data_IF_677387529163
#
_entry.id   IF_677387529163
#
_cell.length_a   1.000
_cell.length_b   1.000
_cell.length_c   1.000
_cell.angle_alpha   90.00
_cell.angle_beta   90.00
_cell.angle_gamma   90.00
#
_symmetry.space_group_name_H-M   'P 1'
#
loop_
_entity.id
_entity.type
_entity.pdbx_description
1 polymer ?
#
# COMPACT_ATOMS: atom_id res chain seq x y z
N UNK A 1 -12.20 -0.04 -7.23
CA UNK A 1 -12.21 0.98 -7.92
C UNK A 1 -10.82 1.80 -7.67
N UNK A 2 -10.46 2.64 -8.53
CA UNK A 2 -9.26 3.70 -8.32
C UNK A 2 -9.68 4.61 -7.92
N UNK A 3 -9.60 4.80 -6.49
CA UNK A 3 -9.94 6.22 -5.73
C UNK A 3 -9.04 6.98 -5.73
N UNK A 4 -8.85 8.67 -6.68
CA UNK A 4 -7.81 9.36 -6.77
C UNK A 4 -7.65 10.22 -5.10
N UNK A 5 -8.22 10.06 -4.42
CA UNK A 5 -8.06 11.10 -2.88
C UNK A 5 -6.74 9.39 -2.47
N UNK A 6 -7.32 8.05 -2.83
CA UNK A 6 -6.37 6.88 -2.10
C UNK A 6 -4.69 7.42 -2.89
N UNK A 7 -4.88 7.42 -3.75
CA UNK A 7 -4.03 7.69 -4.95
C UNK A 7 -2.57 8.05 -4.35
N UNK A 8 -3.47 9.79 -4.48
CA UNK A 8 -2.62 11.07 -3.32
C UNK A 8 -1.99 10.72 -2.23
N UNK A 9 -2.88 10.21 -1.27
CA UNK A 9 -2.38 9.54 0.04
C UNK A 9 -1.20 8.80 -0.02
N UNK A 10 -1.09 7.66 -0.75
CA UNK A 10 -0.22 6.97 -1.14
C UNK A 10 0.63 7.52 -1.61
N UNK A 11 0.75 8.87 -2.50
CA UNK A 11 1.87 9.05 -3.18
C UNK A 11 2.47 10.15 -2.26
N UNK A 12 1.69 10.76 -0.88
CA UNK A 12 2.47 11.80 -0.59
C UNK A 12 3.56 10.65 0.80
N UNK A 13 2.86 9.85 0.61
CA UNK A 13 4.01 8.76 1.69
C UNK A 13 4.95 7.99 1.09
N UNK A 14 4.77 8.04 -0.23
CA UNK A 14 6.19 7.92 -1.13
C UNK A 14 7.23 8.92 -1.84
N UNK A 15 6.67 9.91 -1.52
CA UNK A 15 7.31 11.06 -2.70
C UNK A 15 9.06 11.38 -2.21
N UNK A 16 9.13 10.81 -1.27
CA UNK A 16 10.79 10.81 -0.79
C UNK A 16 11.33 9.73 -2.11
N UNK A 17 11.08 8.51 -2.39
CA UNK A 17 11.17 7.56 -3.32
C UNK A 17 11.06 7.52 -4.39
N UNK A 18 9.96 8.83 -5.20
CA UNK A 18 9.31 8.21 -6.14
C UNK A 18 7.82 8.43 -6.55
N UNK A 19 6.94 8.35 -7.26
CA UNK A 19 5.93 7.94 -7.39
C UNK A 19 4.42 7.28 -7.56
N UNK A 20 3.43 7.46 -7.48
CA UNK A 20 2.41 6.44 -7.60
C UNK A 20 1.93 6.17 -9.10
N UNK A 21 2.01 5.78 -9.96
CA UNK A 21 1.64 5.50 -11.12
C UNK A 21 0.33 5.16 -11.45
N UNK A 22 0.07 3.97 -10.58
CA UNK A 22 -1.55 3.28 -10.44
C UNK A 22 -2.05 2.30 -9.07
N UNK A 23 -2.89 2.84 -8.62
CA UNK A 23 -3.44 2.09 -7.67
C UNK A 23 -4.49 1.41 -7.73
N UNK A 24 -4.92 0.36 -6.92
CA UNK A 24 -5.66 -0.80 -7.57
C UNK A 24 -6.02 -1.54 -5.81
N UNK A 25 -7.43 -0.94 -5.74
CA UNK A 25 -7.97 -1.40 -4.25
C UNK A 25 -9.17 -2.66 -4.42
N UNK A 26 -9.05 -4.06 -3.86
CA UNK A 26 -10.18 -4.98 -3.87
C UNK A 26 -10.10 -5.52 -2.90
N UNK A 27 -11.46 -4.41 -2.24
CA UNK A 27 -12.04 -4.94 -0.91
C UNK A 27 -12.60 -6.21 -0.48
N UNK A 28 -12.78 -6.65 -1.83
CA UNK A 28 -13.50 -8.48 -1.51
C UNK A 28 -12.47 -9.14 -1.05
N UNK A 29 -11.10 -8.96 -2.23
CA UNK A 29 -9.87 -9.93 -1.97
C UNK A 29 -9.15 -9.40 -0.59
N UNK A 30 -9.35 -8.26 -0.03
CA UNK A 30 -8.59 -7.56 0.78
C UNK A 30 -7.02 -7.24 0.31
N UNK A 31 -6.68 -7.39 -1.25
CA UNK A 31 -5.77 -7.19 -1.90
C UNK A 31 -5.54 -5.26 -2.43
N UNK A 32 -3.74 -5.21 -2.28
CA UNK A 32 -3.87 -4.03 -2.57
C UNK A 32 -3.04 -3.77 -4.00
N UNK A 33 -2.84 -3.25 -5.00
CA UNK A 33 -2.14 -3.22 -6.08
C UNK A 33 -1.39 -1.90 -6.25
N UNK A 34 -0.10 -1.74 -5.79
CA UNK A 34 0.40 -0.30 -6.30
C UNK A 34 1.39 -0.44 -7.52
N UNK A 35 1.65 0.33 -8.60
CA UNK A 35 2.48 0.30 -9.43
C UNK A 35 3.14 2.04 -9.22
N UNK A 36 4.80 2.01 -8.91
CA UNK A 36 5.10 2.98 -8.45
C UNK A 36 6.08 3.02 -9.10
N UNK A 37 7.04 4.29 -10.24
CA UNK A 37 7.68 4.49 -10.37
C UNK A 37 8.97 5.17 -8.91
N UNK A 38 9.78 4.50 -9.17
CA UNK A 38 10.61 4.92 -7.81
C UNK A 38 12.51 5.52 -8.48
N UNK A 39 12.62 6.42 -7.18
CA UNK A 39 13.95 6.97 -7.73
C UNK A 39 15.06 5.55 -7.77
N UNK A 40 15.87 6.11 -8.97
CA UNK A 40 17.29 4.34 -9.06
C UNK A 40 16.61 2.96 -9.56
N UNK A 41 15.36 3.28 -10.22
CA UNK A 41 14.77 2.02 -10.47
C UNK A 41 14.64 2.29 -12.10
N UNK A 42 14.77 1.72 -13.10
CA UNK A 42 14.97 1.70 -14.68
C UNK A 42 12.94 1.76 -14.82
N UNK A 43 12.74 0.43 -14.59
CA UNK A 43 11.02 0.35 -15.05
C UNK A 43 10.58 0.45 -13.53
N UNK A 44 8.82 0.29 -13.76
CA UNK A 44 8.12 0.96 -12.40
C UNK A 44 8.18 -0.42 -11.48
N UNK A 45 7.87 -0.45 -10.82
CA UNK A 45 7.89 -1.45 -9.61
C UNK A 45 6.56 -1.47 -8.74
N UNK A 46 6.23 -3.02 -8.92
CA UNK A 46 4.77 -3.72 -8.63
C UNK A 46 4.63 -3.82 -7.41
N UNK A 47 3.96 -3.22 -6.20
CA UNK A 47 3.49 -3.89 -4.94
C UNK A 47 2.44 -4.59 -4.62
N UNK A 48 2.74 -5.54 -4.01
CA UNK A 48 1.35 -6.53 -3.63
C UNK A 48 1.09 -6.32 -2.60
N UNK A 49 -0.42 -5.81 -1.74
CA UNK A 49 -0.65 -6.43 -0.57
C UNK A 49 -1.30 -7.50 -0.71
N UNK A 50 -1.08 -8.50 -0.84
CA UNK A 50 -1.93 -9.97 -0.70
C UNK A 50 -2.82 -10.50 0.12
N UNK A 51 -2.50 -9.64 1.74
CA UNK A 51 -3.49 -10.20 2.89
C UNK A 51 -3.11 -9.12 3.56
N UNK A 52 -4.32 -7.99 4.16
CA UNK A 52 -4.19 -7.23 5.03
C UNK A 52 -5.45 -7.73 5.89
N UNK A 53 -5.25 -6.63 7.29
CA UNK A 53 -6.17 -6.69 8.14
C UNK A 53 -6.91 -5.24 8.65
N UNK A 54 -8.31 -4.99 8.96
CA UNK A 54 -8.53 -3.68 9.18
C UNK A 54 -8.62 -3.83 10.97
N UNK A 55 -8.30 -2.83 11.38
CA UNK A 55 -8.61 -2.65 12.75
C UNK A 55 -8.95 -1.11 13.51
N UNK A 56 -10.18 -0.85 14.14
CA UNK A 56 -11.06 0.03 14.54
C UNK A 56 -9.80 0.30 16.31
N UNK A 57 -9.74 1.32 16.07
CA UNK A 57 -8.92 1.79 17.71
C UNK A 57 -9.01 3.12 17.96
N UNK A 58 -9.83 3.55 19.31
CA UNK A 58 -9.64 4.94 19.17
C UNK A 58 -11.08 5.84 18.18
N UNK A 59 -11.72 5.08 17.41
CA UNK A 59 -11.94 6.24 16.51
C UNK A 59 -11.66 5.94 15.20
N UNK A 60 -9.81 5.79 15.15
CA UNK A 60 -9.45 5.70 14.19
C UNK A 60 -9.02 4.57 13.24
N UNK A 61 -9.42 3.90 11.99
CA UNK A 61 -9.12 2.85 11.64
C UNK A 61 -7.51 2.85 10.83
N UNK A 62 -7.37 1.47 11.19
CA UNK A 62 -5.87 1.21 10.53
C UNK A 62 -5.90 -0.39 9.78
N UNK A 63 -5.10 -0.09 8.53
CA UNK A 63 -4.21 -1.25 7.92
C UNK A 63 -3.25 -2.19 8.56
N UNK A 64 -3.65 -3.40 9.01
CA UNK A 64 -2.36 -4.04 9.27
C UNK A 64 -1.96 -4.71 8.03
N UNK A 65 -0.84 -4.82 7.65
CA UNK A 65 -0.28 -5.45 6.23
C UNK A 65 0.41 -7.24 7.14
N UNK A 66 -0.41 -8.32 6.40
CA UNK A 66 0.06 -9.39 6.76
C UNK A 66 0.70 -10.31 5.75
N UNK A 67 0.72 -9.84 4.73
CA UNK A 67 1.68 -10.36 4.12
C UNK A 67 1.25 -8.99 2.34
N UNK A 68 2.49 -9.19 2.13
CA UNK A 68 3.44 -8.34 0.97
C UNK A 68 4.39 -8.63 0.14
N UNK A 69 3.88 -8.35 -1.42
CA UNK A 69 5.21 -8.86 -2.31
C UNK A 69 5.51 -8.10 -3.37
N UNK A 70 6.81 -7.86 -3.75
CA UNK A 70 7.28 -7.22 -4.70
C UNK A 70 7.77 -7.57 -6.19
N UNK A 71 7.70 -6.53 -7.20
CA UNK A 71 8.29 -7.35 -8.35
C UNK A 71 9.88 -7.44 -8.29
N UNK A 72 10.44 -6.42 -7.73
CA UNK A 72 11.57 -6.14 -7.11
C UNK A 72 12.09 -7.44 -6.29
N UNK A 73 13.27 -8.37 -6.22
CA UNK A 73 13.74 -9.31 -5.50
C UNK A 73 14.16 -8.59 -4.03
N UNK A 74 14.85 -7.17 -4.28
CA UNK A 74 15.76 -6.81 -2.92
C UNK A 74 14.59 -6.12 -1.98
N UNK A 75 13.49 -5.29 -2.79
CA UNK A 75 11.80 -5.12 -2.03
C UNK A 75 11.31 -5.82 -1.48
N UNK A 76 11.07 -7.09 -2.01
CA UNK A 76 10.36 -8.17 -1.64
C UNK A 76 10.82 -8.14 -0.41
N UNK A 77 12.14 -9.05 -0.11
CA UNK A 77 12.59 -9.30 0.75
C UNK A 77 12.51 -7.96 1.94
N UNK A 78 13.06 -7.12 1.43
CA UNK A 78 12.55 -5.97 2.69
C UNK A 78 11.10 -5.68 2.90
N UNK A 79 10.81 -5.42 2.31
CA UNK A 79 8.76 -6.22 2.65
C UNK A 79 8.54 -7.13 3.70
N UNK A 80 9.08 -8.74 3.14
CA UNK A 80 9.25 -9.82 4.06
C UNK A 80 9.80 -9.63 5.59
N UNK A 81 10.92 -8.70 5.43
CA UNK A 81 11.67 -8.36 7.05
C UNK A 81 10.85 -7.41 7.59
N UNK A 82 10.49 -6.25 6.90
CA UNK A 82 9.97 -4.69 7.69
C UNK A 82 8.00 -4.63 7.84
N UNK A 83 7.63 -5.65 6.67
CA UNK A 83 5.94 -5.47 6.76
C UNK A 83 4.78 -6.26 7.75
N UNK A 84 5.42 -7.09 7.62
CA UNK A 84 4.44 -7.87 8.88
C UNK A 84 3.95 -7.12 10.14
N UNK A 85 3.07 -6.93 10.57
CA UNK A 85 2.20 -6.31 11.95
C UNK A 85 2.54 -4.50 11.59
N UNK A 86 2.98 -4.16 10.86
CA UNK A 86 3.14 -2.79 10.54
C UNK A 86 1.91 -2.71 10.37
N UNK A 87 1.60 -1.52 11.55
CA UNK A 87 -0.08 -0.59 10.77
C UNK A 87 -0.03 0.53 10.17
N UNK A 88 -0.79 1.26 9.53
CA UNK A 88 -1.02 2.09 8.88
C UNK A 88 -2.41 2.67 8.92
N UNK A 89 -2.10 3.78 9.76
CA UNK A 89 -3.36 4.51 10.35
C UNK A 89 -4.10 5.17 8.78
N UNK A 90 -5.32 4.48 8.11
CA UNK A 90 -5.84 5.13 7.15
C UNK A 90 -7.44 6.11 7.12
N UNK A 91 -6.79 7.53 6.72
CA UNK A 91 -8.32 8.41 6.66
C UNK A 91 -9.40 7.62 6.40
N UNK A 92 -10.17 8.29 7.17
CA UNK A 92 -11.87 8.01 7.31
C UNK A 92 -12.32 7.78 5.64
N UNK A 93 -11.75 8.61 4.89
CA UNK A 93 -12.67 8.99 3.82
C UNK A 93 -12.13 7.45 2.43
N UNK A 94 -10.85 7.24 3.37
CA UNK A 94 -10.15 6.34 2.35
C UNK A 94 -10.86 5.20 3.28
N UNK A 95 -11.06 4.92 4.52
CA UNK A 95 -11.86 3.50 4.75
C UNK A 95 -13.30 3.44 4.62
N UNK A 96 -13.35 3.90 3.78
CA UNK A 96 -14.79 3.52 2.84
C UNK A 96 -14.96 3.28 1.64
N UNK A 97 -13.37 3.27 0.98
CA UNK A 97 -13.36 2.46 -0.21
C UNK A 97 -12.52 1.08 -0.05
N UNK A 98 -11.96 0.58 0.94
CA UNK A 98 -11.55 -1.24 1.44
C UNK A 98 -12.47 -1.52 2.01
#
# INVERSE_FOLDING_TARGET
MTSRAAQAFVNSRIARYGRVDRLKIDSTNRAIEVVCSLEGEVDPVTVRVDRYELHDEGGKRFIEIKKASCSRPWLHRALEDFAPGRRFEVPGWAAAAL
#
